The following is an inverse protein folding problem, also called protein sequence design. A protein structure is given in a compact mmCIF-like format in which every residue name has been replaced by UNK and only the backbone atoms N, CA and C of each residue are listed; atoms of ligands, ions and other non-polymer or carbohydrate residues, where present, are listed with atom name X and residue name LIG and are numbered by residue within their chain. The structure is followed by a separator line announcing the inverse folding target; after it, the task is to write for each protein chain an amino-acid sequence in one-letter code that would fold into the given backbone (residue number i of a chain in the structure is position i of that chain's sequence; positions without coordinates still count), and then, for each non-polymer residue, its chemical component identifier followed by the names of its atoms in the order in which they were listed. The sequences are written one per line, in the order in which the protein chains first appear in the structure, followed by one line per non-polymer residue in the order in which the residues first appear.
data_IF_487200538134
#
_entry.id   IF_487200538134
#
_cell.length_a   1.000
_cell.length_b   1.000
_cell.length_c   1.000
_cell.angle_alpha   90.00
_cell.angle_beta   90.00
_cell.angle_gamma   90.00
#
_symmetry.space_group_name_H-M   'P 1'
#
loop_
_entity.id
_entity.type
_entity.pdbx_description
1 polymer ?
#
# COMPACT_ATOMS: atom_id res chain seq x y z
N UNK A 1 8.42 14.64 15.52
CA UNK A 1 7.73 13.80 14.17
C UNK A 1 6.86 13.15 14.80
N UNK A 2 5.28 13.49 14.59
CA UNK A 2 4.55 13.25 15.41
C UNK A 2 4.00 11.75 14.83
N UNK A 3 4.29 10.97 15.88
CA UNK A 3 3.85 9.18 15.51
C UNK A 3 2.49 9.47 15.15
N UNK A 4 0.53 8.75 14.59
CA UNK A 4 0.29 8.17 14.11
C UNK A 4 -0.40 7.72 15.84
N UNK A 5 -2.20 7.85 15.74
CA UNK A 5 -2.58 6.88 16.75
C UNK A 5 -2.82 6.00 16.16
N UNK A 6 -2.72 4.31 16.97
CA UNK A 6 -3.38 3.30 16.44
C UNK A 6 -4.92 3.23 16.81
N UNK A 7 -5.40 2.18 16.52
CA UNK A 7 -6.75 1.62 16.83
C UNK A 7 -7.02 1.13 18.09
N UNK A 8 -8.23 1.65 18.76
CA UNK A 8 -8.51 0.46 20.43
C UNK A 8 -9.02 -1.05 20.22
N UNK A 9 -8.71 -2.03 19.94
CA UNK A 9 -7.33 -2.35 20.04
C UNK A 9 -6.13 -1.95 19.20
N UNK A 10 -4.66 -1.91 19.96
CA UNK A 10 -4.06 -1.95 18.57
C UNK A 10 -3.77 -2.73 17.89
N UNK A 11 -3.33 -2.93 16.96
CA UNK A 11 -2.86 -3.98 16.09
C UNK A 11 -1.29 -4.09 15.86
N UNK A 12 -0.32 -3.12 15.87
CA UNK A 12 1.22 -3.03 15.92
C UNK A 12 1.75 -3.42 16.84
N UNK A 13 2.26 -4.01 17.21
CA UNK A 13 2.89 -4.27 18.16
C UNK A 13 4.54 -3.77 18.19
N UNK A 14 5.15 -3.44 16.98
CA UNK A 14 6.22 -2.78 17.49
C UNK A 14 7.47 -3.82 17.05
N UNK A 15 7.38 -4.82 17.25
CA UNK A 15 8.56 -6.19 17.21
C UNK A 15 8.55 -6.38 15.77
N UNK A 16 9.19 -6.35 15.30
CA UNK A 16 9.72 -7.24 13.49
C UNK A 16 8.94 -8.63 13.83
N UNK A 17 8.44 -9.13 12.13
CA UNK A 17 8.12 -10.17 12.28
C UNK A 17 7.04 -11.21 13.49
N UNK A 18 6.44 -10.10 14.20
CA UNK A 18 5.33 -10.20 15.15
C UNK A 18 4.02 -11.30 14.74
N UNK A 19 3.67 -10.52 13.39
CA UNK A 19 2.42 -11.44 12.73
C UNK A 19 2.99 -12.86 12.69
N UNK A 20 2.32 -13.68 12.91
CA UNK A 20 2.21 -14.89 12.79
C UNK A 20 1.12 -15.34 12.12
N UNK A 21 1.00 -15.37 10.85
CA UNK A 21 -0.16 -15.94 10.03
C UNK A 21 0.86 -17.04 8.91
N UNK A 22 -0.01 -18.24 8.83
CA UNK A 22 -0.20 -19.36 8.30
C UNK A 22 -0.19 -18.82 6.43
N UNK A 23 0.15 -17.82 5.67
CA UNK A 23 0.14 -17.50 4.57
C UNK A 23 1.27 -16.38 4.31
N UNK A 24 1.28 -16.54 2.58
CA UNK A 24 1.88 -15.14 2.09
C UNK A 24 1.35 -14.08 2.59
N UNK A 25 2.52 -12.85 2.66
CA UNK A 25 1.50 -11.58 3.02
C UNK A 25 1.88 -11.08 1.34
N UNK A 26 1.15 -9.68 1.17
CA UNK A 26 1.69 -8.65 0.05
C UNK A 26 1.00 -7.17 0.90
N UNK A 27 2.06 -6.22 0.54
CA UNK A 27 1.41 -5.16 1.66
C UNK A 27 1.75 -4.11 0.57
N UNK A 28 0.46 -3.75 -0.05
CA UNK A 28 0.74 -2.05 -1.05
C UNK A 28 0.18 -1.08 -0.31
N UNK A 29 1.63 -0.36 -0.52
CA UNK A 29 1.65 1.09 0.03
C UNK A 29 1.61 2.35 -0.31
N UNK A 30 1.15 3.20 -0.29
CA UNK A 30 1.36 4.89 -1.09
C UNK A 30 1.94 5.63 -0.25
N UNK A 31 2.65 6.21 -1.44
CA UNK A 31 3.63 7.22 -0.70
C UNK A 31 3.23 8.56 -0.38
N UNK A 32 2.14 9.06 -0.57
CA UNK A 32 1.60 10.01 0.08
C UNK A 32 0.50 10.13 1.47
N UNK A 33 0.64 8.93 1.75
CA UNK A 33 -0.80 8.68 2.79
C UNK A 33 -0.14 9.52 4.45
N UNK A 34 1.21 9.58 4.38
CA UNK A 34 1.34 9.94 5.39
C UNK A 34 1.93 11.82 5.19
N UNK A 35 1.45 12.35 4.15
CA UNK A 35 1.13 13.76 3.84
C UNK A 35 -0.48 14.30 3.79
N UNK A 36 -0.59 15.31 4.64
CA UNK A 36 -1.39 15.98 4.84
C UNK A 36 -1.63 16.36 3.46
N UNK A 37 -3.00 16.41 3.49
CA UNK A 37 -3.65 17.52 2.38
C UNK A 37 -3.76 18.89 2.24
N UNK A 38 -4.43 19.04 4.03
CA UNK A 38 -4.18 20.73 4.25
C UNK A 38 -4.47 20.99 5.89
N UNK A 39 -4.16 21.86 6.70
CA UNK A 39 -4.11 21.39 8.07
C UNK A 39 -4.78 21.44 9.24
N UNK A 40 -6.39 20.99 8.46
CA UNK A 40 -7.27 21.05 9.02
C UNK A 40 -7.12 19.69 9.70
N UNK A 41 -7.35 18.39 8.58
CA UNK A 41 -6.91 16.89 8.51
C UNK A 41 -6.14 16.79 8.21
N UNK A 42 -5.68 15.12 9.72
CA UNK A 42 -4.55 14.45 9.54
C UNK A 42 -3.97 13.74 8.24
N UNK A 43 -2.71 13.08 8.41
CA UNK A 43 -2.60 12.80 6.85
C UNK A 43 -3.75 11.31 7.58
N UNK A 44 -3.86 10.61 5.87
CA UNK A 44 -4.83 9.40 6.04
C UNK A 44 -4.05 7.84 6.53
N UNK A 45 -2.42 7.91 5.99
CA UNK A 45 -1.80 6.74 6.50
C UNK A 45 -0.72 7.61 7.39
N UNK A 46 -1.07 8.22 8.70
CA UNK A 46 0.10 8.83 9.53
C UNK A 46 1.44 7.87 9.59
N UNK A 47 2.86 8.46 9.86
CA UNK A 47 4.00 7.81 10.13
C UNK A 47 3.81 6.90 11.89
N UNK A 48 4.70 5.92 11.57
CA UNK A 48 4.42 4.71 13.02
C UNK A 48 3.07 4.23 12.84
N UNK A 49 2.37 4.03 12.23
CA UNK A 49 0.85 3.66 11.87
C UNK A 49 0.61 3.18 10.41
N UNK A 50 1.43 3.19 9.22
CA UNK A 50 1.01 3.07 8.34
C UNK A 50 1.50 1.52 7.70
N UNK A 51 1.54 1.07 6.28
CA UNK A 51 2.02 0.09 5.84
C UNK A 51 3.01 -0.29 5.93
N UNK A 52 4.08 0.89 6.22
CA UNK A 52 5.83 0.74 6.38
C UNK A 52 5.64 -0.19 8.23
N UNK A 53 5.09 0.16 8.55
CA UNK A 53 4.88 -0.45 10.01
C UNK A 53 4.30 -1.94 9.88
N UNK A 54 2.58 -1.84 9.16
CA UNK A 54 2.52 -3.37 9.43
C UNK A 54 3.06 -4.30 8.48
N UNK A 55 3.68 -3.90 7.20
CA UNK A 55 4.79 -4.12 6.41
C UNK A 55 6.06 -5.04 7.79
N UNK A 56 6.77 -4.28 8.61
CA UNK A 56 7.97 -4.32 9.26
C UNK A 56 7.54 -5.07 9.93
N UNK A 57 6.49 -6.11 10.51
CA UNK A 57 5.45 -7.12 11.60
C UNK A 57 5.64 -7.96 10.60
N UNK A 58 5.23 -8.46 9.34
CA UNK A 58 4.91 -9.47 8.69
C UNK A 58 6.22 -9.99 8.87
N UNK A 59 5.51 -11.81 8.48
CA UNK A 59 6.63 -12.52 9.20
C UNK A 59 6.93 -13.39 7.31
N UNK A 60 7.87 -14.12 7.08
CA UNK A 60 8.22 -14.33 5.81
C UNK A 60 7.20 -15.53 5.21
N UNK A 61 6.74 -15.60 4.27
CA UNK A 61 7.14 -14.70 3.07
C UNK A 61 6.63 -13.90 3.40
N UNK A 62 6.47 -12.28 2.86
CA UNK A 62 5.97 -11.42 2.65
C UNK A 62 6.59 -10.15 1.78
N UNK A 63 5.98 -9.73 1.02
CA UNK A 63 6.17 -8.88 -0.02
C UNK A 63 5.62 -7.41 0.26
N UNK A 64 6.51 -6.16 -0.31
CA UNK A 64 5.72 -4.77 0.10
C UNK A 64 6.28 -3.79 -1.25
N UNK A 65 5.25 -3.30 -1.96
CA UNK A 65 5.42 -2.86 -2.79
C UNK A 65 4.85 -1.20 -2.29
N UNK A 66 5.27 -0.04 -2.97
CA UNK A 66 5.26 1.50 -2.57
C UNK A 66 4.64 1.92 -3.83
N UNK A 67 3.30 2.79 -4.58
CA UNK A 67 3.42 3.82 -5.13
C UNK A 67 3.65 5.39 -4.79
N UNK A 68 4.75 5.63 -4.91
CA UNK A 68 6.01 6.72 -4.62
C UNK A 68 5.03 8.04 -4.52
N UNK A 69 4.43 8.10 -5.84
CA UNK A 69 3.64 9.29 -5.87
C UNK A 69 1.90 9.72 -5.77
N UNK A 70 1.69 8.35 -5.43
CA UNK A 70 0.20 7.90 -4.87
C UNK A 70 -0.39 8.02 -3.76
N UNK A 71 -1.54 8.61 -3.06
CA UNK A 71 -2.14 8.51 -1.88
C UNK A 71 -3.30 7.60 -1.51
N UNK A 72 -3.99 7.58 -0.60
CA UNK A 72 -4.73 6.45 0.04
C UNK A 72 -5.88 6.18 -1.08
N UNK A 73 -6.67 7.69 -1.80
CA UNK A 73 -7.73 7.06 -2.43
C UNK A 73 -7.41 7.12 -3.91
N UNK A 74 -6.06 6.97 -4.25
CA UNK A 74 -6.07 6.96 -5.75
C UNK A 74 -6.27 5.25 -6.16
N UNK A 75 -6.43 4.49 -5.19
CA UNK A 75 -6.83 3.34 -5.59
C UNK A 75 -8.37 3.34 -6.01
N UNK A 76 -9.38 4.34 -5.54
CA UNK A 76 -10.72 4.23 -6.00
C UNK A 76 -10.91 4.39 -7.37
N UNK A 77 -12.13 4.24 -7.75
CA UNK A 77 -12.95 4.43 -9.36
C UNK A 77 -12.61 5.40 -9.11
N UNK A 78 -12.42 5.94 -10.59
CA UNK A 78 -12.78 7.64 -11.27
C UNK A 78 -13.81 8.32 -10.36
N UNK A 79 -14.87 7.72 -10.31
CA UNK A 79 -16.21 8.04 -10.05
C UNK A 79 -16.98 7.16 -9.12
N UNK A 80 -16.69 7.93 -7.58
CA UNK A 80 -17.47 7.37 -6.27
C UNK A 80 -18.17 8.20 -5.94
N UNK A 81 -19.81 7.51 -6.23
CA UNK A 81 -21.17 7.89 -6.12
C UNK A 81 -21.60 8.31 -5.00
N UNK A 82 -22.28 9.41 -4.86
CA UNK A 82 -23.14 10.17 -3.62
C UNK A 82 -22.10 11.29 -2.92
N UNK A 83 -22.48 12.17 -1.78
CA UNK A 83 -21.63 13.17 -1.35
C UNK A 83 -20.62 12.60 -0.32
N UNK A 84 -20.38 11.39 0.06
CA UNK A 84 -19.18 10.77 0.45
C UNK A 84 -18.33 10.46 -0.46
N UNK A 85 -18.68 9.87 -1.52
CA UNK A 85 -17.89 9.79 -2.55
C UNK A 85 -17.38 10.86 -3.22
N UNK A 86 -17.84 11.79 -3.22
CA UNK A 86 -17.42 13.26 -3.84
C UNK A 86 -16.39 13.75 -3.03
N UNK A 87 -16.90 13.82 -1.53
CA UNK A 87 -15.73 14.21 -0.66
C UNK A 87 -14.28 13.47 -0.11
N UNK A 88 -14.63 12.20 -0.53
CA UNK A 88 -13.28 11.63 -0.18
C UNK A 88 -12.00 12.32 -1.42
N UNK A 89 -12.29 13.07 -2.29
CA UNK A 89 -11.00 13.62 -3.10
C UNK A 89 -10.70 14.68 -2.19
N UNK A 90 -11.10 15.24 -1.66
CA UNK A 90 -10.80 16.09 -0.73
C UNK A 90 -9.67 15.95 0.57
N UNK A 91 -10.24 14.71 1.18
CA UNK A 91 -9.58 14.05 2.47
C UNK A 91 -7.89 14.01 2.55
N UNK A 92 -7.99 13.20 1.44
CA UNK A 92 -5.93 12.54 1.32
C UNK A 92 -5.26 13.73 0.35
N UNK A 93 -4.17 14.00 0.49
CA UNK A 93 -3.08 13.86 -1.07
C UNK A 93 -3.13 12.90 -1.62
N UNK A 94 -3.05 13.28 -3.04
CA UNK A 94 -3.24 12.07 -3.91
C UNK A 94 -2.24 12.80 -4.88
N UNK A 95 -2.43 11.84 -6.25
CA UNK A 95 -0.87 11.80 -6.96
C UNK A 95 -2.25 12.68 -8.46
N UNK A 96 -1.49 12.37 -9.59
CA UNK A 96 -2.44 12.91 -10.79
C UNK A 96 -3.07 12.55 -11.30
N UNK A 97 -3.98 10.99 -11.05
CA UNK A 97 -4.50 10.06 -11.55
C UNK A 97 -5.02 9.16 -11.00
N UNK A 98 -6.03 8.51 -10.91
CA UNK A 98 -5.81 7.12 -10.28
C UNK A 98 -6.04 5.94 -10.98
N UNK A 99 -6.29 5.99 -12.63
CA UNK A 99 -5.97 4.78 -13.40
C UNK A 99 -4.64 4.07 -13.08
N UNK A 100 -3.52 4.85 -13.39
CA UNK A 100 -2.17 4.20 -12.70
C UNK A 100 -1.97 3.67 -11.64
N UNK A 101 -2.32 3.86 -10.47
CA UNK A 101 -2.34 3.41 -9.37
C UNK A 101 -3.39 1.76 -9.52
N UNK A 102 -4.66 1.78 -9.46
CA UNK A 102 -5.50 0.85 -10.13
C UNK A 102 -4.76 -0.33 -10.94
N UNK A 103 -4.05 0.15 -11.60
CA UNK A 103 -3.84 -0.64 -12.97
C UNK A 103 -2.06 -1.57 -12.21
N UNK A 104 -1.73 -0.46 -11.34
CA UNK A 104 -0.60 -0.92 -10.58
C UNK A 104 -0.61 -2.22 -9.68
N UNK A 105 -1.79 -1.78 -8.72
CA UNK A 105 -2.50 -2.74 -7.49
C UNK A 105 -2.92 -3.71 -8.18
N UNK A 106 -3.75 -3.78 -9.45
CA UNK A 106 -3.95 -5.00 -10.22
C UNK A 106 -3.08 -5.60 -10.48
N UNK A 107 -1.76 -5.14 -11.01
CA UNK A 107 -1.40 -6.39 -11.61
C UNK A 107 -0.22 -6.54 -10.63
N UNK A 108 0.34 -6.60 -9.40
CA UNK A 108 1.06 -6.64 -8.15
C UNK A 108 0.25 -7.63 -7.68
N UNK A 109 -1.25 -7.54 -7.09
CA UNK A 109 -1.85 -8.43 -6.77
C UNK A 109 -1.88 -9.41 -7.62
N UNK A 110 -2.25 -9.79 -8.94
CA UNK A 110 -2.08 -10.88 -9.79
C UNK A 110 -0.93 -11.41 -9.73
N UNK A 111 -0.07 -10.87 -9.87
CA UNK A 111 1.60 -11.57 -9.70
C UNK A 111 2.00 -12.16 -8.42
N UNK A 112 1.30 -11.78 -7.53
CA UNK A 112 1.33 -12.58 -6.17
C UNK A 112 0.69 -13.59 -5.79
N UNK A 113 -0.84 -13.30 -6.64
CA UNK A 113 -1.63 -14.48 -6.35
C UNK A 113 -0.68 -16.05 -7.24
N UNK A 114 -0.71 -15.07 -8.73
CA UNK A 114 -0.26 -16.72 -9.29
C UNK A 114 1.12 -17.07 -8.69
N UNK A 115 1.88 -16.13 -7.81
CA UNK A 115 3.36 -16.94 -6.89
C UNK A 115 2.46 -18.00 -5.84
N UNK A 116 1.94 -17.93 -5.31
CA UNK A 116 1.51 -18.34 -4.24
C UNK A 116 0.51 -19.15 -4.28
N UNK A 117 -0.13 -19.46 -5.32
CA UNK A 117 -1.69 -20.27 -5.66
C UNK A 117 -0.95 -21.11 -6.91
N UNK A 118 -0.83 -20.57 -7.42
CA UNK A 118 0.10 -21.62 -9.04
C UNK A 118 1.25 -21.90 -8.96
N UNK A 119 2.31 -21.52 -8.17
CA UNK A 119 3.62 -21.62 -8.05
C UNK A 119 4.47 -20.69 -9.09
N UNK A 120 4.04 -20.18 -9.92
CA UNK A 120 4.66 -19.11 -10.89
C UNK A 120 5.23 -17.91 -10.33
N UNK A 121 6.18 -17.22 -10.00
CA UNK A 121 6.23 -16.15 -8.96
C UNK A 121 6.80 -15.22 -10.87
N UNK A 122 7.11 -15.27 -12.05
CA UNK A 122 7.69 -15.07 -13.02
C UNK A 122 7.35 -13.67 -12.90
N UNK A 123 6.12 -12.88 -12.58
CA UNK A 123 5.75 -11.71 -12.92
C UNK A 123 5.99 -10.84 -11.89
N UNK A 124 6.17 -11.28 -10.33
CA UNK A 124 5.92 -10.83 -9.23
C UNK A 124 7.91 -10.66 -9.49
N UNK A 125 8.74 -11.36 -9.55
CA UNK A 125 9.87 -11.05 -9.82
C UNK A 125 10.57 -9.99 -10.66
N UNK A 126 9.49 -10.09 -12.03
CA UNK A 126 9.89 -9.35 -13.24
C UNK A 126 9.59 -7.58 -12.66
N UNK A 127 8.26 -7.23 -11.86
CA UNK A 127 7.94 -6.21 -11.14
C UNK A 127 9.61 -5.92 -10.03
N UNK A 128 9.63 -6.65 -9.59
CA UNK A 128 10.58 -6.29 -8.68
C UNK A 128 11.72 -6.14 -9.08
N UNK A 129 12.66 -6.56 -10.33
CA UNK A 129 13.48 -6.64 -10.81
C UNK A 129 13.64 -5.13 -11.73
N UNK A 130 12.38 -4.80 -12.16
CA UNK A 130 12.29 -3.77 -13.06
C UNK A 130 12.22 -4.13 -14.62
N UNK A 131 11.89 -5.83 -14.82
CA UNK A 131 12.17 -5.98 -15.93
C UNK A 131 11.07 -5.68 -16.80
N UNK A 132 9.67 -5.40 -16.40
CA UNK A 132 8.60 -5.09 -16.90
C UNK A 132 8.43 -3.26 -16.59
N UNK A 133 7.57 -2.56 -17.13
CA UNK A 133 7.35 -1.62 -17.28
C UNK A 133 6.39 -1.28 -15.93
N UNK A 134 5.93 -0.90 -15.06
CA UNK A 134 5.26 -0.66 -14.37
C UNK A 134 4.36 1.21 -14.17
N UNK A 135 2.71 1.18 -14.20
CA UNK A 135 2.68 2.86 -14.26
C UNK A 135 2.49 3.70 -13.27
N UNK A 136 3.98 3.45 -12.04
CA UNK A 136 3.91 4.14 -11.11
C UNK A 136 5.68 3.90 -10.67
N UNK A 137 5.74 5.23 -10.25
CA UNK A 137 6.91 5.09 -9.84
C UNK A 137 7.03 4.15 -8.41
N UNK A 138 7.66 3.23 -8.61
CA UNK A 138 7.48 1.94 -7.12
C UNK A 138 8.91 1.97 -6.57
N UNK A 139 8.99 1.93 -4.69
CA UNK A 139 9.77 1.36 -4.19
C UNK A 139 8.98 -0.04 -3.78
N UNK A 140 10.07 -0.98 -3.28
CA UNK A 140 9.76 -2.29 -2.93
C UNK A 140 10.58 -3.01 -1.83
N UNK A 141 10.34 -3.83 -0.78
CA UNK A 141 10.83 -5.09 -0.37
C UNK A 141 10.24 -6.13 -0.10
N UNK A 142 11.32 -6.82 0.53
CA UNK A 142 10.31 -8.35 0.78
C UNK A 142 11.01 -9.29 1.65
N UNK A 143 10.49 -10.12 2.36
CA UNK A 143 11.13 -10.98 3.51
C UNK A 143 10.84 -12.71 2.25
N UNK A 144 11.40 -13.24 2.09
CA UNK A 144 11.91 -14.89 1.79
C UNK A 144 12.45 -15.68 2.09
#
# INVERSE_FOLDING_TARGET
MDIGKQTSPPILTYVPHSFNFDMATLVIGSGLGDVKRNPLFPPCAPKGVNHENFFSECNKPSWYFVAKDYGHVDMLDDETKGVRGKVSYCLCKNGESRKPMRMFVGGVMVAFLKAYLNGDNGDLLAIRDKKVSVPVEIKFDHYV
#
